data_IF_557513678615
#
_entry.id   IF_557513678615
#
_cell.length_a   1.000
_cell.length_b   1.000
_cell.length_c   1.000
_cell.angle_alpha   90.00
_cell.angle_beta   90.00
_cell.angle_gamma   90.00
#
_symmetry.space_group_name_H-M   'P 1'
#
loop_
_entity.id
_entity.type
_entity.pdbx_description
1 polymer ?
#
# COMPACT_ATOMS: atom_id res chain seq x y z
N UNK A 1 9.67 12.30 29.43
CA UNK A 1 10.21 13.24 29.05
C UNK A 1 11.08 13.23 27.78
N UNK A 2 10.31 14.09 26.32
CA UNK A 2 10.82 13.85 25.16
C UNK A 2 11.92 14.66 25.16
N UNK A 3 13.38 14.03 25.27
CA UNK A 3 14.56 14.54 24.37
C UNK A 3 14.22 14.74 23.46
N UNK A 4 14.75 16.48 23.23
CA UNK A 4 14.73 17.10 21.49
C UNK A 4 15.02 16.31 20.32
N UNK A 5 16.18 15.74 20.46
CA UNK A 5 16.52 14.77 19.72
C UNK A 5 15.21 13.93 18.91
N UNK A 6 14.50 13.40 19.87
CA UNK A 6 13.35 12.72 19.33
C UNK A 6 11.99 13.41 18.32
N UNK A 7 11.86 14.83 18.62
CA UNK A 7 11.14 15.16 17.71
C UNK A 7 11.55 15.69 16.70
N UNK A 8 12.95 16.23 16.48
CA UNK A 8 13.76 17.29 15.02
C UNK A 8 14.35 15.98 14.80
N UNK A 9 14.45 14.75 14.87
CA UNK A 9 15.28 13.85 14.32
C UNK A 9 13.96 13.13 13.64
N UNK A 10 13.21 12.40 14.11
CA UNK A 10 12.24 11.85 13.57
C UNK A 10 11.23 12.85 12.41
N UNK A 11 11.21 13.95 12.24
CA UNK A 11 10.63 14.98 11.55
C UNK A 11 11.50 14.99 10.23
N UNK A 12 13.01 15.15 10.59
CA UNK A 12 13.62 15.23 9.36
C UNK A 12 13.77 13.90 8.62
N UNK A 13 13.91 12.99 9.42
CA UNK A 13 13.57 11.49 8.63
C UNK A 13 12.23 10.98 8.03
N UNK A 14 11.32 11.61 8.39
CA UNK A 14 10.09 11.67 7.98
C UNK A 14 9.85 11.87 6.21
N UNK A 15 10.74 12.91 6.37
CA UNK A 15 10.39 14.12 4.87
C UNK A 15 11.72 13.28 4.14
N UNK A 16 12.81 12.62 4.67
CA UNK A 16 13.79 11.79 3.75
C UNK A 16 13.36 10.79 2.99
N UNK A 17 12.05 10.01 4.24
CA UNK A 17 11.93 8.52 3.78
C UNK A 17 10.41 8.75 2.85
N UNK A 18 9.29 9.63 2.78
CA UNK A 18 9.02 10.43 1.74
C UNK A 18 8.93 10.42 0.22
N UNK A 19 10.61 11.18 0.45
CA UNK A 19 11.54 11.64 -0.68
C UNK A 19 11.65 10.41 -1.35
N UNK A 20 12.56 9.58 -0.48
CA UNK A 20 12.91 8.22 -1.22
C UNK A 20 12.39 7.31 -1.36
N UNK A 21 10.75 6.68 -1.23
CA UNK A 21 9.95 6.00 -1.32
C UNK A 21 9.29 6.36 -2.69
N UNK A 22 8.77 7.75 -2.53
CA UNK A 22 8.40 8.43 -3.90
C UNK A 22 9.20 8.02 -5.26
N UNK A 23 10.35 8.84 -4.80
CA UNK A 23 11.95 8.33 -6.38
C UNK A 23 12.06 6.96 -6.53
N UNK A 24 11.80 6.24 -5.44
CA UNK A 24 12.15 4.90 -5.77
C UNK A 24 10.72 3.83 -6.94
N UNK A 25 9.67 4.16 -5.99
CA UNK A 25 8.61 4.15 -6.58
C UNK A 25 7.99 4.64 -8.18
N UNK A 26 8.16 6.21 -8.35
CA UNK A 26 7.89 6.81 -9.53
C UNK A 26 9.05 5.96 -10.13
N UNK A 27 10.32 5.76 -10.24
CA UNK A 27 11.08 5.06 -11.02
C UNK A 27 10.89 3.70 -11.43
N UNK A 28 10.10 3.45 -10.02
CA UNK A 28 10.06 1.60 -10.76
C UNK A 28 8.63 1.76 -11.44
N UNK A 29 8.13 2.73 -12.20
CA UNK A 29 7.36 2.88 -12.33
C UNK A 29 7.09 2.97 -14.27
N UNK A 30 8.10 3.89 -14.24
CA UNK A 30 8.82 4.16 -15.43
C UNK A 30 9.53 3.66 -16.07
N UNK A 31 10.09 2.77 -15.31
CA UNK A 31 10.62 1.27 -15.47
C UNK A 31 9.94 0.45 -16.71
N UNK A 32 8.83 0.29 -15.53
CA UNK A 32 7.83 -0.93 -15.85
C UNK A 32 6.87 -0.40 -17.48
N UNK A 33 6.41 0.86 -17.43
CA UNK A 33 5.91 1.46 -18.60
C UNK A 33 6.10 1.85 -19.63
N UNK A 34 7.36 2.08 -19.76
CA UNK A 34 9.15 1.87 -20.51
C UNK A 34 8.29 3.38 -21.71
N UNK A 35 7.47 4.30 -20.80
CA UNK A 35 7.13 5.28 -21.70
C UNK A 35 7.71 6.37 -22.55
N UNK A 36 9.42 7.09 -21.51
CA UNK A 36 10.08 7.59 -21.92
C UNK A 36 11.46 6.53 -22.90
N UNK A 37 11.25 5.26 -23.05
CA UNK A 37 12.08 4.56 -24.10
C UNK A 37 12.76 3.83 -23.08
N UNK A 38 13.76 2.70 -23.90
CA UNK A 38 15.14 2.10 -22.59
C UNK A 38 16.17 3.01 -22.08
N UNK A 39 15.81 4.65 -21.84
CA UNK A 39 16.95 5.30 -21.26
C UNK A 39 16.96 5.38 -20.25
N UNK A 40 17.68 4.93 -19.36
CA UNK A 40 17.62 4.40 -17.78
C UNK A 40 17.91 5.92 -17.28
N UNK A 41 19.14 6.49 -17.45
CA UNK A 41 19.46 7.39 -16.70
C UNK A 41 18.31 8.72 -17.03
N UNK A 42 17.32 8.82 -17.97
CA UNK A 42 15.95 9.72 -18.44
C UNK A 42 14.76 9.20 -16.91
N UNK A 43 14.73 8.07 -17.05
CA UNK A 43 13.97 7.62 -15.89
C UNK A 43 14.27 8.05 -14.82
N UNK A 44 15.76 7.80 -14.26
CA UNK A 44 16.02 8.13 -12.79
C UNK A 44 16.28 9.91 -12.60
N UNK A 45 16.52 10.34 -13.27
CA UNK A 45 16.46 11.80 -13.54
C UNK A 45 14.87 12.32 -12.96
N UNK A 46 13.60 12.15 -13.81
CA UNK A 46 12.55 12.02 -13.82
C UNK A 46 11.53 12.00 -12.52
N UNK A 47 12.17 10.79 -11.94
CA UNK A 47 12.00 10.28 -11.16
C UNK A 47 12.29 10.77 -9.39
N UNK A 48 13.54 11.60 -10.23
CA UNK A 48 14.34 12.20 -9.00
C UNK A 48 13.88 13.61 -8.67
N UNK A 49 13.21 14.39 -10.02
CA UNK A 49 12.64 15.67 -9.89
C UNK A 49 11.17 15.67 -9.49
N UNK A 50 10.22 14.29 -9.37
CA UNK A 50 9.03 14.10 -8.76
C UNK A 50 9.40 13.81 -7.15
N UNK A 51 10.27 13.30 -6.69
CA UNK A 51 10.55 13.25 -5.27
C UNK A 51 10.48 14.30 -4.93
N UNK A 52 11.54 15.38 -5.87
CA UNK A 52 11.80 16.77 -4.87
C UNK A 52 10.37 17.68 -4.88
N UNK A 53 9.76 17.63 -5.73
CA UNK A 53 8.54 17.94 -6.01
C UNK A 53 7.40 17.67 -4.59
N UNK A 54 7.18 16.51 -4.40
CA UNK A 54 6.70 15.86 -2.94
C UNK A 54 7.53 16.11 -1.65
N UNK A 55 8.60 16.34 -1.87
CA UNK A 55 8.93 16.95 -0.76
C UNK A 55 9.06 18.27 -0.54
N UNK A 56 8.81 19.18 -1.39
CA UNK A 56 8.10 20.30 -1.08
C UNK A 56 6.82 20.63 -1.14
N UNK A 57 6.04 19.43 -1.04
CA UNK A 57 4.47 19.69 -0.80
C UNK A 57 4.20 18.63 0.40
N UNK A 58 3.33 19.27 1.50
CA UNK A 58 3.25 18.54 2.92
C UNK A 58 2.10 17.83 2.90
N UNK A 59 1.65 18.41 1.80
CA UNK A 59 0.18 17.20 1.72
C UNK A 59 0.50 15.95 0.98
N UNK A 60 1.39 16.03 -0.04
CA UNK A 60 1.92 14.65 -1.17
C UNK A 60 2.82 14.20 0.05
N UNK A 61 3.46 14.30 0.89
CA UNK A 61 4.59 14.43 2.23
C UNK A 61 3.73 13.30 3.39
N UNK A 62 2.30 13.65 3.61
CA UNK A 62 1.65 13.01 4.25
C UNK A 62 0.91 11.82 3.39
N UNK A 63 0.36 11.94 2.26
CA UNK A 63 -0.18 10.91 1.82
C UNK A 63 0.59 9.94 1.63
N UNK A 64 2.17 10.21 1.26
CA UNK A 64 2.97 8.92 1.40
C UNK A 64 3.00 8.16 2.80
N UNK A 65 3.43 8.85 3.87
CA UNK A 65 3.10 8.69 5.02
C UNK A 65 1.92 7.75 5.51
N UNK A 66 1.09 8.12 5.10
CA UNK A 66 -0.41 7.34 5.18
C UNK A 66 0.22 5.95 4.35
N UNK A 67 0.43 5.90 3.04
CA UNK A 67 0.54 4.62 2.65
C UNK A 67 1.72 3.75 2.28
N UNK A 68 2.82 4.40 2.93
CA UNK A 68 4.20 3.63 3.27
C UNK A 68 4.34 2.27 3.85
N UNK A 69 3.36 2.42 5.04
CA UNK A 69 3.20 1.10 6.04
C UNK A 69 2.54 0.10 5.37
N UNK A 70 1.75 0.54 4.40
CA UNK A 70 0.51 -0.65 3.91
C UNK A 70 1.57 -1.32 2.65
N UNK A 71 2.50 -0.15 1.98
CA UNK A 71 3.18 -0.82 0.91
C UNK A 71 4.42 -1.84 1.48
N UNK A 72 4.55 -1.35 2.69
CA UNK A 72 5.78 -2.48 3.75
C UNK A 72 5.13 -3.87 3.59
N UNK A 73 4.09 -3.86 4.24
CA UNK A 73 3.04 -5.12 4.33
C UNK A 73 3.06 -5.83 3.03
N UNK A 74 2.42 -4.76 2.21
CA UNK A 74 2.53 -5.66 0.80
C UNK A 74 3.94 -6.44 0.80
N UNK A 75 4.88 -5.50 0.69
CA UNK A 75 6.27 -5.89 0.70
C UNK A 75 6.82 -7.71 0.83
N UNK A 76 6.89 -7.14 1.97
CA UNK A 76 6.56 -8.62 2.79
C UNK A 76 5.52 -9.66 2.98
N UNK A 77 4.29 -9.35 2.40
CA UNK A 77 3.65 -10.43 2.04
C UNK A 77 3.66 -11.28 0.58
N UNK A 78 4.46 -10.22 -0.33
CA UNK A 78 4.87 -10.46 -1.24
C UNK A 78 6.17 -11.32 -1.66
N UNK A 79 7.32 -10.97 -0.58
CA UNK A 79 8.15 -11.82 -0.26
C UNK A 79 7.55 -13.29 -0.06
N UNK A 80 7.01 -13.28 1.60
CA UNK A 80 6.41 -15.10 2.08
C UNK A 80 5.57 -15.54 0.84
N UNK A 81 4.49 -14.83 0.21
CA UNK A 81 4.27 -15.67 -0.92
C UNK A 81 5.08 -16.29 -1.91
N UNK A 82 6.11 -15.66 -2.44
CA UNK A 82 7.36 -15.85 -3.24
C UNK A 82 8.04 -16.65 -2.87
N UNK A 83 8.25 -17.06 -1.21
CA UNK A 83 8.75 -17.92 -0.33
C UNK A 83 8.47 -19.41 -0.57
N UNK A 84 6.72 -19.19 -0.06
CA UNK A 84 5.85 -20.72 -0.04
C UNK A 84 6.04 -21.21 -1.57
N UNK A 85 5.56 -19.92 -2.65
CA UNK A 85 5.68 -20.52 -3.71
C UNK A 85 6.69 -21.45 -4.71
N UNK A 86 7.81 -20.88 -3.94
CA UNK A 86 9.59 -21.48 -3.99
C UNK A 86 9.53 -23.10 -3.18
N UNK A 87 9.24 -23.34 -2.35
CA UNK A 87 9.03 -23.93 -1.00
C UNK A 87 8.31 -25.84 -2.07
N UNK A 88 7.26 -25.15 -2.92
CA UNK A 88 6.35 -26.25 -3.24
C UNK A 88 6.46 -27.08 -4.74
N UNK A 89 8.21 -26.44 -4.84
CA UNK A 89 8.73 -27.06 -6.21
C UNK A 89 7.88 -27.22 -7.91
N UNK A 90 7.16 -25.85 -7.37
CA UNK A 90 6.43 -25.76 -8.84
C UNK A 90 7.46 -25.22 -9.81
N UNK A 91 7.85 -26.25 -10.52
CA UNK A 91 8.93 -25.45 -12.27
C UNK A 91 8.11 -24.88 -12.63
N UNK A 92 8.43 -23.74 -13.17
CA UNK A 92 8.29 -22.70 -13.95
C UNK A 92 7.06 -23.00 -14.96
N UNK A 93 6.72 -23.90 -15.23
CA UNK A 93 5.73 -24.10 -16.38
C UNK A 93 4.46 -24.01 -16.56
N UNK A 94 3.63 -24.06 -15.38
CA UNK A 94 2.20 -23.69 -15.41
C UNK A 94 1.58 -22.57 -15.86
N UNK A 95 0.85 -22.37 -16.97
CA UNK A 95 0.35 -21.26 -17.15
C UNK A 95 -0.70 -20.59 -15.87
N UNK A 96 -0.99 -21.93 -15.12
CA UNK A 96 -2.58 -20.98 -14.57
C UNK A 96 -1.81 -20.95 -13.17
N UNK A 97 -1.09 -20.45 -12.85
CA UNK A 97 -0.06 -19.69 -11.62
C UNK A 97 -0.02 -18.09 -12.18
N UNK A 98 -0.59 -18.11 -13.36
CA UNK A 98 -0.17 -16.13 -13.99
C UNK A 98 -1.29 -15.98 -13.40
N UNK A 99 -2.54 -15.98 -13.39
CA UNK A 99 -3.78 -16.28 -12.86
C UNK A 99 -4.00 -15.63 -11.29
N UNK A 100 -3.85 -16.57 -10.28
CA UNK A 100 -3.36 -16.08 -9.18
C UNK A 100 -2.90 -15.41 -8.29
N UNK A 101 -1.61 -14.77 -9.02
CA UNK A 101 -0.73 -13.89 -8.76
C UNK A 101 -1.36 -12.33 -9.39
N UNK A 102 -1.73 -12.48 -10.26
CA UNK A 102 -3.00 -11.12 -10.51
C UNK A 102 -3.89 -10.77 -9.74
N UNK A 103 -4.67 -11.71 -9.46
CA UNK A 103 -5.66 -12.00 -8.53
C UNK A 103 -5.51 -11.75 -7.65
N UNK A 104 -4.57 -11.80 -6.76
CA UNK A 104 -3.72 -11.27 -5.28
C UNK A 104 -3.55 -9.65 -5.42
N UNK A 105 -2.74 -9.42 -6.46
CA UNK A 105 -2.21 -8.40 -6.97
C UNK A 105 -3.45 -7.24 -6.89
N UNK A 106 -4.34 -7.68 -7.98
CA UNK A 106 -5.57 -6.90 -8.04
C UNK A 106 -6.32 -6.87 -6.50
N UNK A 107 -6.54 -7.71 -6.20
CA UNK A 107 -7.15 -7.45 -5.06
C UNK A 107 -6.58 -6.57 -3.73
N UNK A 108 -5.54 -6.42 -3.69
CA UNK A 108 -4.62 -5.99 -2.65
C UNK A 108 -4.71 -3.96 -3.31
N UNK A 109 -4.65 -4.04 -4.51
CA UNK A 109 -5.09 -2.71 -5.05
C UNK A 109 -6.04 -2.25 -5.39
N UNK A 110 -7.11 -2.71 -4.87
CA UNK A 110 -8.30 -2.72 -5.23
C UNK A 110 -8.63 -2.54 -3.39
N UNK A 111 -7.99 -3.17 -2.57
CA UNK A 111 -8.01 -2.56 -0.75
C UNK A 111 -7.31 -1.34 -0.27
N UNK A 112 -6.22 -1.30 -0.99
CA UNK A 112 -5.02 -0.27 -1.21
C UNK A 112 -6.32 1.17 -1.91
N UNK A 113 -6.65 0.89 -2.58
CA UNK A 113 -7.59 2.40 -3.61
C UNK A 113 -8.89 2.82 -2.22
N UNK A 114 -9.80 1.51 -1.82
CA UNK A 114 -10.89 1.63 -1.14
C UNK A 114 -10.14 2.40 0.61
N UNK A 115 -8.88 1.78 1.02
CA UNK A 115 -8.38 2.48 2.29
C UNK A 115 -7.84 3.63 1.92
N UNK A 116 -7.47 4.54 1.06
CA UNK A 116 -7.01 5.62 0.52
C UNK A 116 -8.21 6.62 0.38
N UNK A 117 -9.25 5.98 -0.44
CA UNK A 117 -9.99 7.01 -0.48
C UNK A 117 -11.07 7.21 0.55
N UNK A 118 -11.18 6.25 2.08
CA UNK A 118 -12.00 6.35 3.17
C UNK A 118 -10.93 6.97 3.89
N UNK A 119 -10.04 7.70 3.56
CA UNK A 119 -8.73 9.02 4.70
C UNK A 119 -9.51 9.84 4.07
N UNK A 120 -9.65 9.82 2.74
CA UNK A 120 -10.13 11.12 1.87
C UNK A 120 -11.31 11.59 1.88
N UNK A 121 -12.38 10.81 2.01
CA UNK A 121 -13.87 10.75 2.35
C UNK A 121 -14.12 10.81 3.92
N UNK A 122 -13.57 10.23 4.24
CA UNK A 122 -13.65 10.70 5.82
C UNK A 122 -12.62 11.55 6.66
N UNK A 123 -12.66 12.56 6.08
CA UNK A 123 -11.80 13.98 7.02
C UNK A 123 -11.00 13.60 8.28
N UNK A 124 -10.09 13.50 8.71
CA UNK A 124 -9.56 13.58 9.96
C UNK A 124 -10.53 13.70 11.22
N UNK A 125 -10.82 13.03 11.75
CA UNK A 125 -11.36 12.20 12.77
C UNK A 125 -10.73 11.24 13.44
N UNK A 126 -9.63 11.02 13.31
CA UNK A 126 -8.53 9.82 13.96
C UNK A 126 -7.69 10.94 14.93
N UNK A 127 -9.02 11.82 15.82
CA UNK A 127 -8.07 12.58 17.12
C UNK A 127 -9.56 13.58 17.62
N UNK A 128 -10.56 13.36 17.84
CA UNK A 128 -10.92 13.60 18.78
C UNK A 128 -12.12 12.85 19.63
N UNK A 129 -11.44 12.38 20.45
CA UNK A 129 -11.92 11.61 21.97
C UNK A 129 -12.72 13.11 22.73
N UNK A 130 -13.75 13.13 22.45
CA UNK A 130 -14.46 13.97 23.47
C UNK A 130 -15.52 15.12 22.46
N UNK A 131 -17.11 14.59 23.06
CA UNK A 131 -18.08 15.62 22.43
C UNK A 131 -18.66 15.57 21.23
N UNK A 132 -20.15 14.90 21.27
CA UNK A 132 -21.30 15.42 20.77
C UNK A 132 -21.63 15.05 19.37
N UNK A 133 -22.86 14.29 19.38
CA UNK A 133 -23.39 14.35 18.29
C UNK A 133 -24.36 15.57 17.65
N UNK A 134 -24.03 14.95 16.10
CA UNK A 134 -25.06 14.90 15.21
C UNK A 134 -25.07 15.27 14.03
N UNK A 135 -25.57 14.44 13.14
CA UNK A 135 -25.90 14.39 11.88
C UNK A 135 -25.31 13.85 10.51
N UNK A 136 -25.98 12.82 10.02
CA UNK A 136 -26.63 12.47 9.11
C UNK A 136 -25.18 12.28 7.31
N UNK A 137 -25.24 10.95 7.41
CA UNK A 137 -24.82 9.94 6.55
C UNK A 137 -24.92 8.55 6.49
N UNK A 138 -25.71 8.46 6.33
CA UNK A 138 -25.38 6.65 6.29
C UNK A 138 -25.24 6.05 4.59
N UNK A 139 -24.13 5.52 4.62
CA UNK A 139 -23.97 4.51 3.85
C UNK A 139 -22.11 4.19 3.61
N UNK A 140 -21.41 5.15 4.08
CA UNK A 140 -20.06 4.74 3.86
C UNK A 140 -19.33 4.43 4.90
N UNK A 141 -19.69 4.92 6.05
CA UNK A 141 -19.03 4.76 7.56
C UNK A 141 -19.00 3.74 8.03
N UNK A 142 -19.97 3.05 7.79
CA UNK A 142 -20.38 1.51 8.12
C UNK A 142 -19.56 0.84 7.58
N UNK A 143 -18.85 0.89 6.21
CA UNK A 143 -18.23 -0.06 5.72
C UNK A 143 -16.79 0.09 6.13
N UNK A 144 -16.25 1.32 6.62
CA UNK A 144 -14.87 1.51 6.90
C UNK A 144 -14.82 1.78 8.74
N UNK A 145 -15.42 0.68 9.08
CA UNK A 145 -15.40 0.27 10.77
C UNK A 145 -14.03 -0.83 10.64
N UNK A 146 -13.29 -1.04 11.79
CA UNK A 146 -12.19 -1.83 11.92
C UNK A 146 -12.52 -3.30 12.00
N UNK A 147 -13.74 -3.32 12.66
CA UNK A 147 -14.29 -4.44 12.32
C UNK A 147 -15.03 -5.38 11.41
N UNK A 148 -15.49 -4.46 10.62
CA UNK A 148 -15.55 -5.31 9.08
C UNK A 148 -14.53 -5.56 8.23
N UNK A 149 -13.40 -4.85 8.51
CA UNK A 149 -12.21 -5.15 7.73
C UNK A 149 -12.09 -6.42 8.38
N UNK A 150 -11.87 -6.74 9.79
CA UNK A 150 -11.49 -7.89 10.28
C UNK A 150 -11.98 -8.79 9.26
N UNK A 151 -13.43 -8.95 9.05
CA UNK A 151 -14.56 -10.28 9.13
C UNK A 151 -14.19 -9.80 7.20
N UNK A 152 -13.80 -9.17 6.61
CA UNK A 152 -13.37 -9.60 5.43
C UNK A 152 -12.09 -10.28 5.01
N UNK A 153 -11.06 -9.74 5.92
CA UNK A 153 -10.01 -10.38 5.99
C UNK A 153 -9.96 -11.75 6.15
N UNK A 154 -10.51 -12.21 7.10
CA UNK A 154 -10.95 -13.40 7.71
C UNK A 154 -11.84 -14.37 6.89
N UNK A 155 -12.58 -13.92 6.30
CA UNK A 155 -13.43 -14.19 4.80
C UNK A 155 -12.76 -14.62 3.51
N UNK A 156 -11.78 -13.45 3.29
CA UNK A 156 -10.92 -13.69 2.56
C UNK A 156 -9.89 -15.20 2.27
N UNK A 157 -9.32 -14.84 3.72
CA UNK A 157 -8.34 -15.98 3.94
C UNK A 157 -9.50 -17.57 3.82
N UNK A 158 -10.18 -17.44 4.07
CA UNK A 158 -11.44 -18.13 4.75
C UNK A 158 -11.47 -19.22 3.02
N UNK A 159 -11.78 -18.28 2.04
CA UNK A 159 -12.23 -18.48 0.61
C UNK A 159 -10.44 -18.76 -0.04
N UNK A 160 -9.20 -18.27 0.40
CA UNK A 160 -7.85 -18.78 -0.45
C UNK A 160 -7.66 -20.17 0.70
N UNK A 161 -8.70 -20.76 1.21
CA UNK A 161 -7.82 -21.89 2.15
C UNK A 161 -8.46 -23.05 1.45
N UNK A 162 -10.09 -22.42 1.15
CA UNK A 162 -10.71 -23.35 0.10
C UNK A 162 -10.11 -24.03 -0.94
N UNK A 163 -9.84 -22.71 -1.87
CA UNK A 163 -9.47 -22.41 -2.78
C UNK A 163 -8.38 -23.36 -3.62
N UNK A 164 -6.79 -23.27 -2.30
CA UNK A 164 -6.02 -24.19 -1.98
C UNK A 164 -6.47 -25.62 -1.52
N UNK A 165 -7.21 -25.93 -0.78
CA UNK A 165 -7.55 -27.21 -0.56
C UNK A 165 -8.14 -27.91 -1.61
N UNK A 166 -9.20 -27.36 -2.66
CA UNK A 166 -9.79 -27.64 -3.75
C UNK A 166 -8.84 -28.64 -4.81
N UNK A 167 -7.21 -27.39 -4.85
CA UNK A 167 -6.38 -28.01 -6.34
C UNK A 167 -5.52 -29.33 -5.95
N UNK A 168 -5.61 -29.58 -4.48
CA UNK A 168 -5.23 -30.95 -4.41
C UNK A 168 -5.77 -32.12 -4.41
N UNK A 169 -7.25 -32.08 -5.08
CA UNK A 169 -7.96 -33.12 -5.22
C UNK A 169 -7.85 -33.43 -6.65
#
# INVERSE_FOLDING_TARGET
MATFLDVTGLQAFTNIFAFLFTWIIVYALLMYSKVLGGNTVLQILISLIVGIFVLLSEIATNMILVVAPWFAVLFVFAILVSVAFGSFGASTNTPTFMGLKTAILVFFVVVMALLALGEISGGSSIATVGGDEESEGPGLSIITEPRIFGVIIIALISVFTIALLTIKS
#
